data_IF_590883791542
#
_entry.id   IF_590883791542
#
_cell.length_a   1.000
_cell.length_b   1.000
_cell.length_c   1.000
_cell.angle_alpha   90.00
_cell.angle_beta   90.00
_cell.angle_gamma   90.00
#
_symmetry.space_group_name_H-M   'P 1'
#
loop_
_entity.id
_entity.type
_entity.pdbx_description
1 polymer ?
#
# COMPACT_ATOMS: atom_id res chain seq x y z
N UNK A 1 19.48 22.94 -6.54
CA UNK A 1 18.57 21.54 -6.82
C UNK A 1 17.28 21.88 -6.00
N UNK A 2 16.19 21.11 -6.47
CA UNK A 2 14.87 21.47 -6.08
C UNK A 2 14.50 21.45 -4.49
N UNK A 3 15.85 20.53 -3.93
CA UNK A 3 15.88 19.97 -2.37
C UNK A 3 16.33 20.71 -1.45
N UNK A 4 17.53 21.88 -2.03
CA UNK A 4 18.21 22.55 -1.00
C UNK A 4 17.25 23.59 -0.42
N UNK A 5 16.09 23.52 -0.72
CA UNK A 5 14.50 24.67 -0.67
C UNK A 5 13.48 23.55 0.70
N UNK A 6 13.70 22.33 0.39
CA UNK A 6 13.08 21.45 1.13
C UNK A 6 13.12 21.46 2.77
N UNK A 7 12.27 22.58 3.71
CA UNK A 7 11.93 22.10 5.14
C UNK A 7 11.75 21.37 5.78
N UNK A 8 12.78 20.51 6.65
CA UNK A 8 12.62 19.26 6.93
C UNK A 8 12.96 19.61 8.57
N UNK A 9 12.72 20.90 8.82
CA UNK A 9 12.68 21.38 10.71
C UNK A 9 11.33 21.66 10.93
N UNK A 10 10.46 22.09 9.88
CA UNK A 10 9.01 22.58 10.88
C UNK A 10 8.25 21.70 10.43
N UNK A 11 7.12 21.83 11.86
CA UNK A 11 6.16 21.00 11.81
C UNK A 11 4.91 20.88 10.33
N UNK A 12 4.41 19.73 10.12
CA UNK A 12 3.95 19.34 9.48
C UNK A 12 2.46 19.64 9.16
N UNK A 13 2.12 20.75 8.40
CA UNK A 13 0.46 21.58 8.93
C UNK A 13 -0.53 20.62 8.54
N UNK A 14 -0.17 19.31 7.85
CA UNK A 14 -1.58 18.52 7.86
C UNK A 14 -0.43 16.88 8.52
N UNK A 15 -1.24 16.67 9.33
CA UNK A 15 -0.84 15.42 10.30
C UNK A 15 -1.86 14.30 9.75
N UNK A 16 -1.34 13.56 9.14
CA UNK A 16 -2.22 12.54 9.42
C UNK A 16 -2.46 11.64 11.11
N UNK A 17 -3.68 10.97 11.29
CA UNK A 17 -3.68 11.04 12.50
C UNK A 17 -4.37 9.46 12.43
N UNK A 18 -4.01 8.43 12.80
CA UNK A 18 -4.51 7.17 13.44
C UNK A 18 -6.12 7.42 13.50
N UNK A 19 -6.91 6.72 13.25
CA UNK A 19 -8.43 6.74 14.08
C UNK A 19 -8.34 5.61 15.10
N UNK A 20 -9.26 6.01 15.99
CA UNK A 20 -9.11 4.76 17.22
C UNK A 20 -10.27 4.11 16.77
N UNK A 21 -11.32 4.10 15.47
CA UNK A 21 -12.24 3.40 15.36
C UNK A 21 -11.21 2.23 13.96
N UNK A 22 -10.26 2.64 13.69
CA UNK A 22 -9.41 1.59 12.56
C UNK A 22 -9.38 0.17 12.76
N UNK A 23 -9.78 -0.40 12.17
CA UNK A 23 -9.93 -1.47 12.20
C UNK A 23 -7.95 -2.77 12.36
N UNK A 24 -8.07 -3.51 13.03
CA UNK A 24 -6.63 -4.04 13.73
C UNK A 24 -6.50 -4.91 12.21
N UNK A 25 -5.42 -4.89 11.66
CA UNK A 25 -5.18 -5.65 10.94
C UNK A 25 -3.48 -6.42 11.29
N UNK A 26 -3.70 -7.89 10.85
CA UNK A 26 -2.25 -7.75 11.21
C UNK A 26 -0.85 -7.75 9.94
N UNK A 27 -1.18 -7.28 8.94
CA UNK A 27 -0.82 -6.56 7.57
C UNK A 27 -1.91 -5.74 6.43
N UNK A 28 -1.06 -4.96 5.98
CA UNK A 28 -1.91 -4.49 4.91
C UNK A 28 -0.88 -4.63 3.83
N UNK A 29 -1.74 -5.34 2.57
CA UNK A 29 -1.10 -5.78 1.32
C UNK A 29 -1.62 -4.63 0.42
N UNK A 30 -0.23 -4.08 -0.07
CA UNK A 30 -1.22 -2.97 -1.15
C UNK A 30 -0.15 -3.57 -2.51
N UNK A 31 -1.33 -3.46 -3.58
CA UNK A 31 -0.86 -3.75 -5.07
C UNK A 31 -1.01 -2.82 -5.82
N UNK A 32 -0.18 -2.64 -7.28
CA UNK A 32 -0.33 -1.96 -8.64
C UNK A 32 -1.23 -2.53 -9.47
N UNK A 33 -1.76 -3.83 -9.37
CA UNK A 33 -2.48 -4.64 -10.36
C UNK A 33 -3.64 -4.70 -10.11
N UNK A 34 -4.53 -4.96 -10.96
CA UNK A 34 -5.97 -5.25 -10.64
C UNK A 34 -6.30 -6.42 -10.81
N UNK A 35 -5.28 -7.30 -11.48
CA UNK A 35 -5.78 -8.71 -11.95
C UNK A 35 -4.96 -9.74 -10.16
N UNK A 36 -4.04 -8.92 -9.30
CA UNK A 36 -4.07 -8.92 -7.87
C UNK A 36 -5.21 -9.51 -7.54
N UNK A 37 -5.32 -8.07 -7.21
CA UNK A 37 -6.68 -7.53 -6.45
C UNK A 37 -7.63 -8.55 -6.55
N UNK A 38 -8.37 -8.29 -7.82
CA UNK A 38 -9.65 -9.51 -8.42
C UNK A 38 -9.20 -11.09 -8.03
N UNK A 39 -7.80 -11.51 -8.15
CA UNK A 39 -7.56 -13.12 -7.61
C UNK A 39 -8.12 -12.62 -5.80
N UNK A 40 -7.48 -12.02 -5.06
CA UNK A 40 -7.80 -11.73 -4.12
C UNK A 40 -9.20 -12.05 -3.47
N UNK A 41 -10.20 -11.22 -4.43
CA UNK A 41 -11.35 -10.76 -4.11
C UNK A 41 -12.14 -12.29 -4.19
N UNK A 42 -11.90 -12.72 -5.46
CA UNK A 42 -12.52 -13.84 -5.54
C UNK A 42 -11.85 -15.29 -4.66
N UNK A 43 -11.18 -15.19 -4.55
CA UNK A 43 -10.29 -16.26 -3.34
C UNK A 43 -10.64 -16.22 -2.02
N UNK A 44 -10.69 -14.94 -1.58
CA UNK A 44 -11.58 -15.32 -0.42
C UNK A 44 -12.86 -14.38 -0.23
N UNK A 45 -12.75 -14.36 1.25
CA UNK A 45 -14.39 -13.33 1.67
C UNK A 45 -13.87 -12.21 2.30
N UNK A 46 -13.70 -11.55 1.15
CA UNK A 46 -13.62 -10.37 1.69
C UNK A 46 -14.96 -9.22 2.02
N UNK A 47 -14.58 -8.21 2.48
CA UNK A 47 -15.35 -7.52 3.16
C UNK A 47 -14.86 -5.57 2.67
N UNK A 48 -15.27 -4.74 2.41
CA UNK A 48 -14.94 -3.76 2.04
C UNK A 48 -15.41 -2.78 3.14
N UNK A 49 -14.19 -2.02 3.90
CA UNK A 49 -13.94 -1.26 5.22
C UNK A 49 -14.25 -0.07 4.75
N UNK A 50 -13.62 0.58 3.38
CA UNK A 50 -13.54 1.79 2.85
C UNK A 50 -13.24 2.36 1.87
N UNK A 51 -12.72 3.14 1.32
CA UNK A 51 -12.39 4.21 0.34
C UNK A 51 -11.23 5.25 0.73
N UNK A 52 -10.24 4.76 -0.46
CA UNK A 52 -8.67 6.52 -0.24
C UNK A 52 -9.47 6.92 -1.52
N UNK A 53 -9.79 8.11 -1.27
CA UNK A 53 -9.95 9.21 -1.90
C UNK A 53 -8.75 9.87 -2.69
N UNK A 54 -8.48 9.76 -3.93
CA UNK A 54 -7.72 10.81 -4.67
C UNK A 54 -8.30 11.85 -5.61
N UNK A 55 -7.84 12.03 -6.41
CA UNK A 55 -8.29 13.33 -7.78
C UNK A 55 -8.66 11.75 -8.85
N UNK A 56 -8.28 10.16 -8.88
CA UNK A 56 -8.32 9.83 -9.65
C UNK A 56 -9.93 8.99 -9.35
N UNK A 57 -10.64 9.21 -8.32
CA UNK A 57 -11.54 8.53 -7.64
C UNK A 57 -11.40 7.84 -6.13
N UNK A 58 -12.06 7.37 -6.24
CA UNK A 58 -12.21 5.79 -4.63
C UNK A 58 -11.54 5.16 -5.02
N UNK A 59 -10.24 4.63 -4.26
CA UNK A 59 -10.15 3.11 -4.15
C UNK A 59 -10.13 2.22 -2.91
N UNK A 60 -11.23 1.04 -2.98
CA UNK A 60 -11.74 0.49 -1.94
C UNK A 60 -10.81 -0.07 -1.24
N UNK A 61 -10.89 -0.57 -0.02
CA UNK A 61 -9.82 -0.89 1.10
C UNK A 61 -11.02 -1.83 1.37
N UNK A 62 -10.14 -3.64 1.33
CA UNK A 62 -10.89 -4.63 1.87
C UNK A 62 -10.44 -5.33 2.60
N UNK A 63 -10.57 -5.91 3.70
CA UNK A 63 -10.02 -7.06 4.56
C UNK A 63 -10.69 -8.41 4.83
N UNK A 64 -9.72 -9.23 4.90
CA UNK A 64 -9.90 -10.62 4.49
C UNK A 64 -9.31 -11.99 5.53
N UNK A 65 -9.46 -12.63 6.08
CA UNK A 65 -9.06 -13.57 7.15
C UNK A 65 -8.53 -14.47 6.38
N UNK A 66 -6.90 -15.26 6.82
CA UNK A 66 -6.41 -15.90 6.25
C UNK A 66 -5.27 -17.06 7.54
N UNK A 67 -5.52 -18.32 7.67
CA UNK A 67 -4.46 -18.55 8.62
C UNK A 67 -5.28 -18.18 10.26
N UNK A 68 -6.14 -17.47 10.45
CA UNK A 68 -6.65 -17.07 11.58
C UNK A 68 -5.57 -15.47 11.58
N UNK A 69 -5.29 -15.08 10.87
CA UNK A 69 -5.08 -13.75 10.80
C UNK A 69 -5.62 -12.68 9.90
N UNK A 70 -5.70 -11.43 10.18
CA UNK A 70 -6.67 -10.38 9.05
C UNK A 70 -5.81 -9.70 8.88
N UNK A 71 -6.27 -9.54 7.42
CA UNK A 71 -4.96 -8.49 6.34
C UNK A 71 -6.42 -7.49 5.76
N UNK A 72 -5.60 -6.50 5.61
CA UNK A 72 -6.10 -5.44 4.30
C UNK A 72 -5.42 -5.56 3.14
N UNK A 73 -6.62 -5.49 2.30
CA UNK A 73 -5.90 -5.48 1.00
C UNK A 73 -6.22 -4.10 0.27
N UNK A 74 -5.60 -3.53 -0.50
CA UNK A 74 -6.53 -2.55 -1.57
C UNK A 74 -5.40 -2.13 -2.85
N UNK A 75 -5.74 -1.71 -3.91
CA UNK A 75 -5.25 -0.88 -5.56
C UNK A 75 -4.75 -0.18 -4.85
N UNK A 76 -3.34 0.16 -4.74
CA UNK A 76 -2.99 1.99 -4.51
C UNK A 76 -2.60 2.33 -6.01
N UNK A 77 -2.57 3.41 -5.96
CA UNK A 77 -1.94 4.58 -7.27
C UNK A 77 -0.71 3.73 -7.71
N UNK A 78 0.14 4.72 -8.97
CA UNK A 78 1.64 3.94 -9.37
C UNK A 78 1.67 5.39 -9.48
N UNK A 79 3.07 5.32 -8.36
CA UNK A 79 4.36 6.08 -8.21
C UNK A 79 4.45 6.66 -6.67
N UNK A 80 5.52 6.42 -6.75
CA UNK A 80 6.35 6.25 -5.40
C UNK A 80 5.51 7.72 -4.37
N UNK A 81 5.18 9.17 -4.79
CA UNK A 81 4.39 9.78 -4.00
C UNK A 81 3.23 9.56 -4.13
N UNK A 82 2.46 8.51 -4.94
CA UNK A 82 1.06 8.44 -4.72
C UNK A 82 0.43 7.36 -3.89
N UNK A 83 1.68 6.40 -4.09
CA UNK A 83 1.75 5.31 -2.63
C UNK A 83 1.58 5.55 -1.64
N UNK A 84 2.76 6.62 -1.15
CA UNK A 84 3.06 6.84 0.15
C UNK A 84 1.62 7.77 0.11
N UNK A 85 0.90 8.87 0.28
CA UNK A 85 -0.28 9.12 0.64
C UNK A 85 -1.41 8.21 0.60
N UNK A 86 -1.24 7.24 -0.75
CA UNK A 86 -2.39 5.72 -0.18
C UNK A 86 -1.90 5.48 1.18
N UNK A 87 -0.77 5.27 1.49
CA UNK A 87 -0.37 4.54 2.79
C UNK A 87 -0.40 5.28 4.00
N UNK A 88 -0.57 6.27 3.76
CA UNK A 88 -1.15 7.61 4.75
C UNK A 88 -2.45 7.57 5.22
N UNK A 89 -3.30 7.88 4.15
CA UNK A 89 -4.32 7.82 4.46
C UNK A 89 -5.44 6.35 5.09
N UNK A 90 -4.75 5.44 4.49
CA UNK A 90 -4.88 4.13 5.41
C UNK A 90 -4.82 3.87 7.18
N UNK A 91 -4.37 5.08 7.16
CA UNK A 91 -4.14 4.86 9.16
C UNK A 91 -5.35 6.28 9.45
N UNK A 92 -5.97 6.19 8.92
CA UNK A 92 -7.73 6.73 9.56
C UNK A 92 -8.60 5.35 9.21
N UNK A 93 -8.13 4.11 8.58
CA UNK A 93 -9.07 2.98 7.75
C UNK A 93 -8.88 1.95 8.92
N UNK A 94 -7.34 1.57 8.69
CA UNK A 94 -6.92 0.53 9.64
C UNK A 94 -5.52 0.90 10.23
N UNK A 95 -5.17 -0.31 11.55
CA UNK A 95 -4.46 0.08 12.32
C UNK A 95 -3.50 -1.48 12.36
N UNK A 96 -2.28 -1.10 11.53
CA UNK A 96 -1.41 -1.85 11.58
C UNK A 96 0.05 -0.76 11.30
N UNK A 97 1.64 -1.68 11.53
CA UNK A 97 2.42 -1.46 11.41
C UNK A 97 3.33 -2.51 10.38
N UNK A 98 2.42 -2.80 9.15
CA UNK A 98 2.92 -3.78 8.45
C UNK A 98 2.20 -3.74 6.96
N UNK A 99 2.94 -2.97 6.35
CA UNK A 99 2.71 -3.05 4.77
C UNK A 99 3.60 -3.83 3.99
N UNK A 100 3.12 -4.33 3.03
CA UNK A 100 3.77 -5.57 2.02
C UNK A 100 3.36 -4.41 0.44
N UNK A 101 4.12 -4.16 -0.02
CA UNK A 101 4.34 -3.80 -1.45
C UNK A 101 3.94 -4.96 -2.21
N UNK A 102 3.31 -5.97 -3.07
CA UNK A 102 3.00 -7.08 -3.83
C UNK A 102 2.80 -6.53 -5.56
N UNK A 103 3.82 -7.45 -6.02
CA UNK A 103 3.11 -6.93 -7.54
C UNK A 103 4.45 -7.41 -8.53
N UNK A 104 3.94 -7.37 -9.95
CA UNK A 104 4.92 -7.81 -10.84
C UNK A 104 6.11 -6.40 -11.45
N UNK A 105 7.31 -6.93 -11.24
CA UNK A 105 8.49 -5.77 -11.32
C UNK A 105 8.97 -6.25 -13.24
N UNK A 106 9.83 -5.51 -13.46
CA UNK A 106 10.39 -5.12 -14.67
C UNK A 106 11.73 -6.05 -13.88
N UNK A 107 12.76 -7.05 -14.81
CA UNK A 107 14.19 -7.42 -14.35
C UNK A 107 14.89 -6.67 -15.74
N UNK A 108 15.98 -5.85 -15.07
CA UNK A 108 16.95 -5.46 -15.78
C UNK A 108 18.19 -6.69 -15.78
N UNK A 109 18.35 -7.24 -14.98
CA UNK A 109 19.44 -8.17 -15.07
C UNK A 109 18.88 -9.84 -15.58
N UNK A 110 19.39 -10.13 -16.60
CA UNK A 110 18.87 -11.71 -17.15
C UNK A 110 19.42 -12.89 -16.66
N UNK A 111 20.10 -12.86 -15.89
CA UNK A 111 20.23 -13.93 -15.00
C UNK A 111 19.39 -14.15 -13.82
N UNK A 112 18.40 -13.02 -13.26
CA UNK A 112 17.55 -13.27 -12.59
C UNK A 112 16.09 -14.27 -13.06
N UNK A 113 16.37 -15.17 -12.51
CA UNK A 113 15.28 -16.17 -13.56
C UNK A 113 13.96 -15.37 -13.23
N UNK A 114 12.69 -15.35 -14.38
CA UNK A 114 11.31 -15.30 -14.51
C UNK A 114 10.86 -15.88 -13.14
N UNK A 115 9.91 -15.79 -13.04
CA UNK A 115 8.70 -16.00 -11.98
C UNK A 115 9.02 -16.67 -10.64
N UNK A 116 10.33 -15.61 -10.27
CA UNK A 116 10.74 -15.94 -8.78
C UNK A 116 10.31 -15.04 -7.86
N UNK A 117 10.01 -14.70 -6.95
CA UNK A 117 9.33 -13.91 -5.80
C UNK A 117 11.23 -13.26 -5.71
N UNK A 118 11.02 -11.94 -5.55
CA UNK A 118 11.93 -11.19 -5.36
C UNK A 118 11.82 -10.31 -4.44
N UNK A 119 12.45 -10.22 -2.98
CA UNK A 119 12.43 -9.09 -2.03
C UNK A 119 13.62 -8.18 -2.09
N UNK A 120 13.16 -7.06 -2.93
CA UNK A 120 14.30 -5.83 -2.77
C UNK A 120 14.58 -5.71 -1.28
N UNK A 121 16.10 -5.19 -0.87
CA UNK A 121 16.53 -4.95 -0.07
C UNK A 121 17.01 -3.21 0.05
N UNK A 122 16.80 -2.90 -0.84
CA UNK A 122 17.23 -1.26 -0.77
C UNK A 122 16.94 -1.11 -2.41
N UNK A 123 16.75 0.83 -2.39
CA UNK A 123 16.04 1.26 -3.17
C UNK A 123 16.50 2.41 -3.25
N UNK A 124 17.25 3.12 -4.83
CA UNK A 124 17.70 4.30 -5.06
C UNK A 124 16.36 5.51 -5.45
N UNK A 125 16.80 6.75 -5.06
CA UNK A 125 15.72 7.69 -4.95
C UNK A 125 16.98 8.60 -5.81
N UNK A 126 16.71 8.84 -7.38
CA UNK A 126 17.08 10.21 -7.76
C UNK A 126 16.63 11.05 -7.84
#
# INVERSE_FOLDING_TARGET
>A
MITDTFDNKSEEIIKVCRSDSAIKVDACILTFSHVILKYVLETFQCKKIGDLYSSNGANPVYVFEYENRCFAVYMSCVGAPACVADIEDTLSIINTDKYVVFGGSGCLNKDIARGKVMVPTEAYRD
#
